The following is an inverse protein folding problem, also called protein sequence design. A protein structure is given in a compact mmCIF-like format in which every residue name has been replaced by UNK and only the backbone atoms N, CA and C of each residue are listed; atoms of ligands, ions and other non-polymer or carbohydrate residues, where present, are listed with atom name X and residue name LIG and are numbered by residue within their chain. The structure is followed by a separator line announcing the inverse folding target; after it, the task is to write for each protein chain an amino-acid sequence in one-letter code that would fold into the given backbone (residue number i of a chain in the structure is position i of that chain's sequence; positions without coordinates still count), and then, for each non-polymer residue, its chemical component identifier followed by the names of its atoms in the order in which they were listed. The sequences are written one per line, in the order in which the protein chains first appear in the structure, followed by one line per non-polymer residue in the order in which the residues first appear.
data_IF_809564553435
#
_entry.id   IF_809564553435
#
_cell.length_a   1.000
_cell.length_b   1.000
_cell.length_c   1.000
_cell.angle_alpha   90.00
_cell.angle_beta   90.00
_cell.angle_gamma   90.00
#
_symmetry.space_group_name_H-M   'P 1'
#
loop_
_entity.id
_entity.type
_entity.pdbx_description
1 polymer ?
#
# COMPACT_ATOMS: atom_id res chain seq x y z
N UNK A 1 -1.70 -12.73 -19.64
CA UNK A 1 -2.61 -12.63 -19.09
C UNK A 1 -2.95 -12.19 -18.24
N UNK A 2 -4.40 -12.01 -17.72
CA UNK A 2 -4.66 -11.72 -16.16
C UNK A 2 -3.82 -12.66 -15.24
N UNK A 3 -2.87 -11.82 -14.36
CA UNK A 3 -2.91 -12.67 -12.79
C UNK A 3 -4.16 -13.54 -12.17
N UNK A 4 -4.06 -14.48 -11.90
CA UNK A 4 -4.85 -15.26 -11.06
C UNK A 4 -4.82 -14.82 -9.57
N UNK A 5 -5.96 -14.48 -9.26
CA UNK A 5 -6.05 -13.47 -7.64
C UNK A 5 -5.80 -15.08 -6.43
N UNK A 6 -6.11 -15.92 -6.70
CA UNK A 6 -5.59 -16.70 -5.86
C UNK A 6 -4.52 -16.73 -5.62
N UNK A 7 -3.61 -16.47 -6.16
CA UNK A 7 -2.31 -16.70 -6.15
C UNK A 7 -1.76 -15.55 -5.51
N UNK A 8 -2.19 -14.40 -4.98
CA UNK A 8 -2.20 -13.44 -4.52
C UNK A 8 -2.31 -13.45 -3.09
N UNK A 9 -0.73 -12.88 -1.98
CA UNK A 9 -0.91 -12.95 -0.67
C UNK A 9 -1.52 -11.26 -0.04
N UNK A 10 -2.23 -11.23 1.13
CA UNK A 10 -2.62 -9.69 1.45
C UNK A 10 -2.37 -9.91 3.01
N UNK A 11 -1.86 -9.39 3.41
CA UNK A 11 -1.15 -8.96 4.60
C UNK A 11 -2.17 -7.33 5.32
N UNK A 12 -2.65 -7.52 6.61
CA UNK A 12 -3.68 -6.01 7.05
C UNK A 12 -2.95 -6.08 8.05
N UNK A 13 -2.27 -5.37 8.40
CA UNK A 13 -1.92 -4.53 9.65
C UNK A 13 -2.69 -3.99 10.43
N UNK A 14 -2.95 -4.14 11.80
CA UNK A 14 -4.28 -3.35 12.81
C UNK A 14 -3.51 -2.08 13.05
N UNK A 15 -2.38 -2.10 12.87
CA UNK A 15 -1.46 -0.81 12.82
C UNK A 15 -0.65 -0.17 12.47
N UNK A 16 0.29 0.70 12.39
CA UNK A 16 1.58 0.99 11.74
C UNK A 16 2.90 0.20 12.20
N UNK A 17 3.07 0.04 13.64
CA UNK A 17 3.80 -1.01 14.33
C UNK A 17 3.90 -2.12 13.90
N UNK A 18 2.98 -3.03 13.80
CA UNK A 18 2.93 -3.77 12.73
C UNK A 18 3.01 -4.20 11.17
N UNK A 19 2.76 -2.85 10.54
CA UNK A 19 3.65 -2.49 9.27
C UNK A 19 4.52 -2.76 8.72
N UNK A 20 5.30 -1.89 10.04
CA UNK A 20 6.49 -1.51 9.40
C UNK A 20 7.41 -3.04 10.04
N UNK A 21 7.11 -3.71 11.22
CA UNK A 21 7.80 -4.72 11.83
C UNK A 21 7.33 -6.41 10.45
N UNK A 22 6.41 -6.22 9.68
CA UNK A 22 6.06 -6.75 8.62
C UNK A 22 7.06 -6.52 7.62
N UNK A 23 6.73 -5.62 6.85
CA UNK A 23 8.16 -4.88 5.92
C UNK A 23 9.56 -5.02 6.60
N UNK A 24 10.07 -5.12 7.91
CA UNK A 24 11.20 -5.53 8.04
C UNK A 24 11.40 -6.73 8.07
N UNK A 25 10.75 -7.78 8.09
CA UNK A 25 10.89 -9.33 7.77
C UNK A 25 10.52 -9.37 6.65
N UNK A 26 9.90 -9.26 5.87
CA UNK A 26 9.48 -9.88 4.32
C UNK A 26 9.61 -8.19 3.23
N UNK A 27 10.92 -8.38 2.97
CA UNK A 27 10.91 -7.25 2.01
C UNK A 27 10.55 -7.43 0.95
N UNK A 28 9.60 -8.81 0.51
CA UNK A 28 9.15 -8.79 -0.88
C UNK A 28 7.62 -8.15 -0.49
N UNK A 29 6.80 -7.92 0.31
CA UNK A 29 5.80 -7.58 0.69
C UNK A 29 6.06 -5.84 -0.06
N UNK A 30 4.71 -5.86 -0.90
CA UNK A 30 4.58 -4.56 -1.53
C UNK A 30 3.26 -3.69 -0.82
N UNK A 31 3.79 -2.33 -0.78
CA UNK A 31 2.66 -1.62 0.27
C UNK A 31 1.67 -1.64 -0.99
N UNK A 32 0.03 -1.97 -0.40
CA UNK A 32 -0.38 -0.73 -1.78
C UNK A 32 -1.29 -0.24 -0.33
N UNK A 33 -2.24 0.66 -1.64
CA UNK A 33 -3.70 1.50 -1.04
C UNK A 33 -4.31 1.41 -2.26
N UNK A 34 -5.24 2.78 -2.69
CA UNK A 34 -6.21 2.73 -3.56
C UNK A 34 -5.92 2.05 -4.96
N UNK A 35 -5.15 1.06 -5.26
CA UNK A 35 -4.50 0.16 -6.17
C UNK A 35 -4.98 0.29 -7.61
N UNK A 36 -4.75 1.50 -8.04
CA UNK A 36 -4.98 2.27 -9.33
C UNK A 36 -3.73 1.82 -10.76
N UNK A 37 -2.56 1.19 -10.00
CA UNK A 37 -1.29 0.93 -10.06
C UNK A 37 -1.32 -0.22 -10.61
N UNK A 38 -1.43 -0.97 -9.48
CA UNK A 38 -1.50 -2.41 -9.07
C UNK A 38 -2.26 -3.32 -9.98
N UNK A 39 -3.67 -2.62 -9.94
CA UNK A 39 -4.88 -3.25 -10.44
C UNK A 39 -4.77 -3.30 -12.33
N UNK A 40 -3.68 -2.50 -12.80
CA UNK A 40 -3.34 -2.12 -13.88
C UNK A 40 -2.51 -3.26 -14.35
N UNK A 41 -1.14 -3.22 -13.10
CA UNK A 41 -0.41 -4.41 -13.58
C UNK A 41 -0.50 -5.70 -13.49
N UNK A 42 -1.54 -5.87 -12.43
CA UNK A 42 -2.06 -7.38 -12.57
C UNK A 42 -3.20 -7.89 -13.62
N UNK A 43 -3.82 -6.90 -14.82
CA UNK A 43 -4.96 -6.98 -15.41
C UNK A 43 -4.03 -7.51 -16.49
N UNK A 44 -2.70 -6.34 -16.85
CA UNK A 44 -2.05 -6.52 -18.09
C UNK A 44 -1.06 -7.16 -18.07
N UNK A 45 -1.11 -8.16 -16.82
CA UNK A 45 0.30 -9.44 -16.53
C UNK A 45 1.85 -8.46 -16.36
N UNK A 46 1.91 -7.27 -16.45
CA UNK A 46 3.26 -6.76 -16.50
C UNK A 46 3.69 -6.77 -15.22
N UNK A 47 3.10 -6.74 -14.26
CA UNK A 47 3.69 -6.83 -12.25
C UNK A 47 3.77 -8.69 -12.02
N UNK A 48 4.79 -8.55 -11.65
CA UNK A 48 5.32 -9.97 -10.97
C UNK A 48 4.94 -9.67 -9.81
N UNK A 49 4.23 -8.86 -8.96
CA UNK A 49 4.42 -9.01 -7.17
C UNK A 49 3.16 -9.76 -7.49
N UNK A 50 3.46 -10.43 -6.32
CA UNK A 50 2.54 -11.65 -5.79
C UNK A 50 2.13 -11.27 -3.95
N UNK A 51 2.87 -10.45 -3.18
CA UNK A 51 2.50 -10.31 -1.74
C UNK A 51 2.39 -8.45 -1.71
N UNK A 52 1.22 -8.61 -0.87
CA UNK A 52 0.97 -7.36 -0.85
C UNK A 52 0.37 -7.18 0.96
N UNK A 53 0.84 -5.56 0.96
CA UNK A 53 0.30 -5.22 2.67
C UNK A 53 -0.68 -3.80 2.44
N UNK A 54 -1.91 -4.21 2.65
CA UNK A 54 -2.69 -2.88 2.73
C UNK A 54 -2.44 -2.30 4.20
N UNK A 55 -2.17 -1.12 3.58
CA UNK A 55 -2.25 0.27 4.90
C UNK A 55 -3.38 0.90 4.50
N UNK A 56 -4.59 0.67 4.02
CA UNK A 56 -5.67 1.67 3.83
C UNK A 56 -6.34 1.87 5.36
N UNK A 57 -6.14 0.70 6.28
CA UNK A 57 -6.63 1.03 7.20
C UNK A 57 -5.71 2.54 8.33
N UNK A 58 -4.57 2.33 7.90
CA UNK A 58 -3.72 3.45 8.87
C UNK A 58 -3.92 4.78 8.59
N UNK A 59 -4.89 5.15 9.79
CA UNK A 59 -5.33 6.80 10.07
C UNK A 59 -3.57 7.32 9.94
N UNK A 60 -2.59 7.29 10.78
CA UNK A 60 -1.76 7.68 10.27
C UNK A 60 -1.06 8.13 9.73
N UNK A 61 -1.50 7.25 8.61
CA UNK A 61 -0.84 7.68 7.20
C UNK A 61 -1.65 9.31 6.42
N UNK A 62 -2.81 9.30 6.81
CA UNK A 62 -3.55 9.99 6.52
C UNK A 62 -3.41 11.98 6.62
N UNK A 63 -3.97 12.52 5.79
CA UNK A 63 -3.68 13.69 5.72
C UNK A 63 -2.76 14.74 5.72
N UNK A 64 -2.91 15.79 5.72
CA UNK A 64 -1.71 17.32 5.52
C UNK A 64 -1.91 17.95 6.60
N UNK A 65 -0.53 18.10 7.01
CA UNK A 65 0.03 18.56 7.94
C UNK A 65 0.69 19.85 7.54
N UNK A 66 1.00 21.38 8.57
CA UNK A 66 1.93 22.15 7.94
C UNK A 66 2.04 22.56 9.01
N UNK A 67 3.66 22.83 9.51
CA UNK A 67 4.38 23.39 10.47
C UNK A 67 5.93 22.95 11.21
N UNK A 68 7.04 23.36 10.94
CA UNK A 68 7.20 24.33 9.73
C UNK A 68 7.23 23.83 8.13
N UNK A 69 7.18 22.22 8.40
CA UNK A 69 7.47 21.60 6.94
C UNK A 69 5.92 21.42 6.56
N UNK A 70 5.60 21.31 5.23
CA UNK A 70 4.73 20.38 4.68
C UNK A 70 4.75 19.24 4.57
N UNK A 71 4.10 18.69 5.24
CA UNK A 71 3.96 17.04 5.60
C UNK A 71 2.93 16.25 4.82
N UNK A 72 2.77 15.42 4.10
CA UNK A 72 1.71 14.38 3.02
C UNK A 72 1.81 13.38 3.98
N UNK A 73 0.73 12.81 4.24
CA UNK A 73 0.73 11.42 4.15
C UNK A 73 0.44 10.54 3.51
N UNK A 74 1.36 9.04 3.31
CA UNK A 74 1.44 8.18 2.35
C UNK A 74 -0.18 7.89 1.58
N UNK A 75 -1.29 7.90 2.73
CA UNK A 75 -2.59 7.87 2.05
C UNK A 75 -3.34 9.01 1.47
N UNK A 76 -2.76 10.40 1.92
CA UNK A 76 -3.51 10.90 1.29
C UNK A 76 -4.01 10.91 -0.18
N UNK A 77 -5.36 11.55 -0.78
CA UNK A 77 -5.66 11.53 -1.84
C UNK A 77 -5.27 12.45 -2.99
N UNK A 78 -5.23 12.43 -4.21
CA UNK A 78 -5.47 13.34 -4.64
C UNK A 78 -6.45 14.33 -4.98
N UNK A 79 -7.42 13.96 -3.97
CA UNK A 79 -8.58 15.12 -4.10
C UNK A 79 -8.40 15.75 -2.84
N UNK A 80 -7.37 15.15 -2.08
CA UNK A 80 -6.74 16.23 -0.95
C UNK A 80 -6.21 17.24 -0.93
N UNK A 81 -5.48 17.12 -2.17
CA UNK A 81 -3.97 17.78 -2.74
C UNK A 81 -4.38 18.70 -3.77
#
# INVERSE_FOLDING_TARGET
MPVDARTLTLQRPRNLKAALAMLAKEPTLTPIAGCTDVLVGLHFGTSDTRQFIDLWSLDQLRGITSKPILRIGALTTYTEI
#
